data_IF_154435936472
#
_entry.id   IF_154435936472
#
_cell.length_a   1.000
_cell.length_b   1.000
_cell.length_c   1.000
_cell.angle_alpha   90.00
_cell.angle_beta   90.00
_cell.angle_gamma   90.00
#
_symmetry.space_group_name_H-M   'P 1'
#
loop_
_entity.id
_entity.type
_entity.pdbx_description
1 polymer ?
#
# COMPACT_ATOMS: atom_id res chain seq x y z
N UNK A 1 15.96 1.92 9.94
CA UNK A 1 17.23 3.07 10.59
C UNK A 1 17.30 3.38 9.40
N UNK A 2 17.57 3.58 7.98
CA UNK A 2 18.22 3.78 7.06
C UNK A 2 18.00 5.82 6.87
N UNK A 3 17.03 6.12 6.79
CA UNK A 3 16.37 7.79 6.44
C UNK A 3 17.33 8.60 7.47
N UNK A 4 17.22 8.31 8.47
CA UNK A 4 18.15 9.57 9.67
C UNK A 4 20.01 9.76 8.98
N UNK A 5 20.39 8.03 9.26
CA UNK A 5 21.55 8.31 8.43
C UNK A 5 21.74 9.13 7.11
N UNK A 6 21.17 8.63 6.36
CA UNK A 6 21.09 9.25 5.02
C UNK A 6 21.04 11.08 5.16
N UNK A 7 19.64 11.50 5.90
CA UNK A 7 19.75 13.07 6.17
C UNK A 7 21.03 13.53 6.52
N UNK A 8 21.70 12.47 7.70
CA UNK A 8 22.70 13.48 8.48
C UNK A 8 24.16 13.26 6.87
N UNK A 9 24.04 11.87 6.69
CA UNK A 9 25.53 12.19 5.42
C UNK A 9 25.29 13.12 4.46
N UNK A 10 24.16 13.31 4.30
CA UNK A 10 24.10 14.62 3.37
C UNK A 10 24.07 16.03 3.93
N UNK A 11 23.79 16.04 5.04
CA UNK A 11 23.59 17.46 5.75
C UNK A 11 25.31 17.38 6.08
N UNK A 12 26.04 16.47 6.42
CA UNK A 12 27.87 16.89 6.74
C UNK A 12 27.83 16.51 5.67
N UNK A 13 27.80 16.01 4.18
CA UNK A 13 28.24 16.28 3.26
C UNK A 13 28.31 17.64 2.74
N UNK A 14 27.38 18.59 2.76
CA UNK A 14 26.72 20.25 2.46
C UNK A 14 27.79 20.70 3.28
N UNK A 15 27.61 20.62 4.58
CA UNK A 15 28.44 21.01 5.77
C UNK A 15 29.55 20.99 5.21
N UNK A 16 30.68 19.78 4.62
CA UNK A 16 31.81 19.98 4.81
C UNK A 16 32.40 20.69 3.33
N UNK A 17 31.32 20.35 2.49
CA UNK A 17 31.09 21.46 1.12
C UNK A 17 31.66 22.99 0.78
N UNK A 18 30.68 23.40 1.96
CA UNK A 18 30.69 24.91 2.80
C UNK A 18 31.68 25.06 3.47
N UNK A 19 32.24 23.77 4.22
CA UNK A 19 33.64 24.59 4.88
C UNK A 19 34.94 24.50 3.69
N UNK A 20 35.45 23.57 3.10
CA UNK A 20 36.23 23.57 2.07
C UNK A 20 35.49 24.70 1.08
N UNK A 21 34.75 25.55 0.82
CA UNK A 21 34.52 26.64 0.17
C UNK A 21 35.07 27.66 0.69
N UNK A 22 34.73 27.92 2.09
CA UNK A 22 35.00 28.99 2.81
C UNK A 22 36.48 28.71 3.27
N UNK A 23 37.09 27.69 3.74
CA UNK A 23 38.57 27.57 4.02
C UNK A 23 39.13 28.21 2.82
N UNK A 24 38.92 27.46 1.44
CA UNK A 24 39.74 27.84 0.16
C UNK A 24 39.44 29.49 -0.33
N UNK A 25 38.48 29.84 0.45
CA UNK A 25 38.01 31.36 0.19
C UNK A 25 39.61 32.53 0.79
N UNK A 26 39.28 31.59 2.50
CA UNK A 26 40.38 32.67 3.05
C UNK A 26 41.57 32.12 3.03
N UNK A 27 41.87 30.73 2.76
CA UNK A 27 43.02 30.38 2.44
C UNK A 27 43.78 31.11 0.93
N UNK A 28 43.02 31.59 0.14
CA UNK A 28 43.58 32.73 -0.83
C UNK A 28 44.33 34.18 -0.66
N UNK A 29 43.85 34.62 0.79
CA UNK A 29 44.54 35.52 1.63
C UNK A 29 46.10 35.26 2.21
N UNK A 30 46.32 33.89 2.11
CA UNK A 30 47.63 33.61 2.61
C UNK A 30 48.16 32.69 2.32
N UNK A 31 47.73 32.39 1.54
CA UNK A 31 48.62 30.39 0.87
C UNK A 31 49.28 31.21 -0.65
N UNK A 32 50.42 30.50 -0.89
CA UNK A 32 51.55 30.67 -1.36
C UNK A 32 50.65 30.29 -2.83
N UNK A 33 50.69 31.48 -4.01
CA UNK A 33 49.45 30.93 -5.61
C UNK A 33 50.44 29.53 -6.22
N UNK A 34 51.37 29.05 -6.35
CA UNK A 34 51.89 27.73 -6.48
C UNK A 34 51.25 25.86 -6.34
N UNK A 35 51.05 26.38 -4.94
CA UNK A 35 50.19 24.88 -4.16
C UNK A 35 48.44 25.39 -4.54
N UNK A 36 48.14 26.46 -4.73
CA UNK A 36 46.55 26.54 -4.74
C UNK A 36 45.76 26.07 -5.78
N UNK A 37 46.40 25.51 -7.32
CA UNK A 37 45.57 25.00 -8.14
C UNK A 37 45.08 23.34 -8.04
N UNK A 38 46.39 23.05 -6.79
CA UNK A 38 46.27 21.28 -6.94
C UNK A 38 44.97 21.09 -5.48
N UNK A 39 45.08 21.68 -4.79
CA UNK A 39 43.79 21.38 -3.30
C UNK A 39 42.77 21.83 -4.21
N UNK A 40 42.72 22.92 -4.69
CA UNK A 40 41.65 23.42 -5.63
C UNK A 40 40.96 22.59 -6.52
N UNK A 41 41.76 21.99 -7.15
CA UNK A 41 41.23 20.48 -8.16
C UNK A 41 40.89 19.27 -7.21
N UNK A 42 41.52 18.85 -6.33
CA UNK A 42 41.41 17.79 -5.46
C UNK A 42 40.01 18.00 -4.47
N UNK A 43 39.88 19.22 -4.03
CA UNK A 43 38.40 19.41 -3.11
C UNK A 43 37.58 19.66 -4.46
N UNK A 44 37.47 20.29 -5.50
CA UNK A 44 36.62 19.82 -6.59
C UNK A 44 36.12 18.40 -7.03
N UNK A 45 36.96 17.78 -7.24
CA UNK A 45 37.04 16.31 -7.47
C UNK A 45 35.79 15.48 -6.48
N UNK A 46 36.47 15.71 -5.18
CA UNK A 46 35.32 15.22 -4.27
C UNK A 46 34.55 15.43 -3.83
N UNK A 47 34.06 17.03 -4.33
CA UNK A 47 32.73 17.46 -4.46
C UNK A 47 32.02 16.69 -5.71
N UNK A 48 32.35 16.30 -6.01
CA UNK A 48 31.56 15.82 -7.57
C UNK A 48 30.92 14.65 -7.27
N UNK A 49 32.57 13.69 -6.48
CA UNK A 49 32.48 12.10 -6.26
C UNK A 49 30.95 12.16 -5.53
N UNK A 50 30.93 13.38 -4.19
CA UNK A 50 30.03 13.47 -3.40
C UNK A 50 28.39 13.31 -3.81
N UNK A 51 28.56 14.64 -4.60
CA UNK A 51 27.15 14.82 -5.42
C UNK A 51 26.98 13.44 -6.45
N UNK A 52 27.67 13.13 -7.23
CA UNK A 52 27.44 11.65 -8.00
C UNK A 52 26.96 10.46 -6.81
N UNK A 53 27.83 10.63 -5.40
CA UNK A 53 27.39 9.38 -4.78
C UNK A 53 25.94 9.39 -4.23
N UNK A 54 26.01 10.89 -3.94
CA UNK A 54 24.21 11.16 -3.42
C UNK A 54 23.49 10.95 -4.34
N UNK A 55 23.42 11.65 -5.54
CA UNK A 55 22.65 11.92 -6.34
C UNK A 55 22.57 10.13 -7.00
N UNK A 56 23.56 9.89 -7.20
CA UNK A 56 23.79 8.16 -8.14
C UNK A 56 22.84 7.77 -6.82
N UNK A 57 23.40 7.39 -5.35
CA UNK A 57 22.50 6.92 -4.81
C UNK A 57 20.84 6.92 -5.11
N UNK A 58 20.39 7.67 -5.61
CA UNK A 58 18.86 8.15 -5.38
C UNK A 58 18.28 6.30 -6.84
N UNK A 59 19.92 6.11 -7.53
CA UNK A 59 19.75 5.22 -8.44
C UNK A 59 19.77 4.30 -8.35
N UNK A 60 20.19 3.72 -7.01
CA UNK A 60 21.10 2.68 -6.28
C UNK A 60 19.93 2.14 -5.33
N UNK A 61 19.48 3.03 -4.34
CA UNK A 61 18.65 2.94 -3.73
C UNK A 61 17.35 2.92 -4.34
N UNK A 62 16.45 0.95 -4.72
CA UNK A 62 14.77 1.76 -4.82
C UNK A 62 13.82 2.42 -4.06
N UNK A 63 14.21 3.58 -4.52
CA UNK A 63 12.73 4.63 -3.57
C UNK A 63 11.68 4.42 -3.72
N UNK A 64 10.86 3.55 -2.66
CA UNK A 64 9.56 3.88 -3.03
C UNK A 64 8.81 4.53 -2.68
N UNK A 65 7.94 5.17 -3.45
CA UNK A 65 6.79 6.55 -4.02
C UNK A 65 5.47 6.44 -3.12
N UNK A 66 4.99 5.40 -2.59
CA UNK A 66 4.07 5.26 -2.14
C UNK A 66 3.87 4.95 -0.84
N UNK A 67 2.50 4.20 0.14
CA UNK A 67 2.69 3.61 1.18
C UNK A 67 3.32 2.67 0.91
N UNK A 68 4.73 2.33 1.98
CA UNK A 68 5.31 1.49 2.04
C UNK A 68 5.55 0.93 3.06
N UNK A 69 4.93 -0.76 3.30
CA UNK A 69 4.85 -1.48 4.16
C UNK A 69 6.14 -2.55 4.47
N UNK A 70 7.30 -2.26 5.36
CA UNK A 70 8.45 -2.76 5.26
C UNK A 70 7.86 -3.97 6.46
N UNK A 71 8.93 -5.44 6.02
CA UNK A 71 9.15 -6.65 7.17
C UNK A 71 9.98 -6.75 7.40
N UNK A 72 10.45 -7.79 8.75
CA UNK A 72 11.95 -7.76 9.07
C UNK A 72 11.71 -9.61 8.27
N UNK A 73 13.32 -9.90 9.14
CA UNK A 73 13.47 -10.93 8.26
C UNK A 73 12.91 -12.74 9.06
N UNK A 74 11.82 -12.18 9.78
CA UNK A 74 10.55 -13.50 10.61
C UNK A 74 9.12 -12.65 10.03
N UNK A 75 9.52 -11.94 8.94
CA UNK A 75 7.92 -11.55 7.89
C UNK A 75 7.29 -10.43 8.88
N UNK A 76 7.55 -10.27 9.87
CA UNK A 76 6.16 -9.04 10.87
C UNK A 76 6.78 -7.91 10.42
N UNK A 77 5.54 -7.17 10.32
CA UNK A 77 5.37 -5.61 10.00
C UNK A 77 6.63 -4.61 11.49
N UNK A 78 7.82 -3.97 10.26
CA UNK A 78 8.15 -2.79 11.39
C UNK A 78 8.41 -1.33 10.99
N UNK A 79 7.33 -1.30 10.19
CA UNK A 79 7.28 0.57 9.44
C UNK A 79 6.44 0.33 8.48
N UNK A 80 5.38 1.21 8.66
CA UNK A 80 4.03 1.61 7.75
C UNK A 80 4.99 3.26 7.49
N UNK A 81 4.84 3.63 6.41
CA UNK A 81 5.27 4.67 5.89
C UNK A 81 4.22 5.59 4.64
N UNK A 82 4.03 7.00 4.64
CA UNK A 82 3.50 7.45 3.49
C UNK A 82 4.32 7.91 2.45
N UNK A 83 5.49 7.77 2.54
CA UNK A 83 6.54 8.37 1.82
C UNK A 83 7.68 7.39 1.63
N UNK A 84 8.18 7.23 0.75
CA UNK A 84 9.57 7.64 0.07
C UNK A 84 10.56 7.12 0.93
N UNK A 85 10.66 5.76 1.37
CA UNK A 85 11.49 5.26 2.11
C UNK A 85 12.50 4.39 1.26
N UNK A 86 13.91 3.65 1.12
CA UNK A 86 14.47 2.61 1.08
C UNK A 86 13.68 1.43 1.00
N UNK A 87 13.39 0.91 0.25
CA UNK A 87 13.00 -0.68 -0.17
C UNK A 87 13.86 -1.03 -0.78
N UNK A 88 14.41 -2.35 -0.01
CA UNK A 88 15.39 -2.83 -0.67
C UNK A 88 15.10 -4.48 -0.66
N UNK A 89 14.85 -4.66 0.29
CA UNK A 89 14.18 -6.21 0.31
C UNK A 89 13.00 -6.65 1.63
N UNK A 90 12.11 -7.42 1.33
CA UNK A 90 10.72 -7.77 2.14
C UNK A 90 10.06 -6.48 2.39
N UNK A 91 9.00 -5.93 1.50
CA UNK A 91 8.78 -4.29 1.37
C UNK A 91 7.69 -4.47 0.33
N UNK A 92 6.88 -3.67 0.32
CA UNK A 92 5.65 -3.78 -0.66
C UNK A 92 5.23 -2.09 -0.80
N UNK A 93 5.30 -1.49 -2.04
CA UNK A 93 5.22 -0.20 -2.21
C UNK A 93 3.69 -0.06 -2.74
N UNK A 94 2.86 0.83 -2.00
CA UNK A 94 1.61 0.45 -2.57
C UNK A 94 2.10 2.12 -3.35
N UNK A 95 1.91 2.25 -4.50
CA UNK A 95 2.08 3.67 -5.05
C UNK A 95 0.39 4.23 -5.11
N UNK A 96 0.42 5.67 -4.55
CA UNK A 96 -0.75 6.50 -4.62
C UNK A 96 -2.01 5.62 -4.93
N UNK A 97 -3.25 5.47 -4.25
CA UNK A 97 -4.14 5.27 -4.46
C UNK A 97 -4.72 3.53 -4.35
N UNK A 98 -3.62 2.91 -2.95
CA UNK A 98 -4.42 1.71 -2.44
C UNK A 98 -6.05 2.26 -1.56
N UNK A 99 -6.73 2.03 -2.24
CA UNK A 99 -7.69 1.19 -3.14
C UNK A 99 -9.08 1.78 -3.93
N UNK A 100 -8.40 2.05 -5.61
CA UNK A 100 -8.92 2.31 -6.73
C UNK A 100 -10.53 1.07 -6.28
N UNK A 101 -11.41 2.21 -6.45
CA UNK A 101 -12.63 1.79 -5.94
C UNK A 101 -13.38 0.52 -6.67
N UNK A 102 -13.01 -0.60 -6.27
CA UNK A 102 -13.10 -2.01 -7.09
C UNK A 102 -14.92 -2.19 -6.32
N UNK A 103 -15.51 -2.71 -7.01
CA UNK A 103 -16.53 -3.45 -7.34
C UNK A 103 -16.41 -4.42 -7.19
N UNK A 104 -17.00 -5.20 -6.31
CA UNK A 104 -17.20 -7.04 -6.53
C UNK A 104 -19.16 -7.03 -6.40
N UNK A 105 -18.95 -8.18 -7.15
CA UNK A 105 -20.27 -8.20 -7.57
C UNK A 105 -20.62 -9.90 -6.95
N UNK A 106 -21.50 -10.34 -6.14
CA UNK A 106 -21.79 -11.50 -5.78
C UNK A 106 -23.23 -11.80 -6.51
N UNK A 107 -23.49 -13.30 -6.43
CA UNK A 107 -24.58 -13.69 -6.65
C UNK A 107 -25.73 -15.15 -6.32
N UNK A 108 -26.73 -14.76 -6.12
CA UNK A 108 -27.10 -15.66 -5.10
C UNK A 108 -28.49 -16.34 -5.66
N UNK A 109 -28.75 -17.68 -5.67
CA UNK A 109 -30.27 -18.14 -5.81
C UNK A 109 -30.33 -18.99 -4.57
N UNK A 110 -31.86 -18.08 -4.07
CA UNK A 110 -32.60 -18.58 -3.24
C UNK A 110 -33.11 -19.41 -2.87
N UNK A 111 -32.36 -20.41 -1.72
CA UNK A 111 -33.18 -21.13 -1.03
C UNK A 111 -35.09 -21.04 -0.73
N UNK A 112 -36.39 -21.56 -1.99
CA UNK A 112 -37.37 -21.06 -1.12
C UNK A 112 -38.06 -22.44 -1.87
N UNK A 113 -39.12 -22.59 -1.48
CA UNK A 113 -40.50 -22.87 -2.14
C UNK A 113 -41.54 -22.16 -3.09
N UNK A 114 -40.58 -20.63 -3.11
CA UNK A 114 -41.88 -19.69 -4.38
C UNK A 114 -41.32 -19.66 -5.57
N UNK A 115 -41.63 -20.33 -6.38
CA UNK A 115 -41.05 -20.43 -7.92
C UNK A 115 -41.16 -18.95 -8.35
N UNK A 116 -41.33 -17.72 -7.39
CA UNK A 116 -41.51 -16.48 -8.08
C UNK A 116 -39.96 -16.09 -7.54
N UNK A 117 -39.46 -16.33 -6.55
CA UNK A 117 -37.62 -15.58 -6.31
C UNK A 117 -36.80 -16.38 -7.21
N UNK A 118 -36.09 -14.79 -7.81
CA UNK A 118 -35.13 -14.68 -8.96
C UNK A 118 -33.80 -14.82 -8.12
N UNK A 119 -33.60 -15.10 -9.20
CA UNK A 119 -31.74 -14.74 -8.62
C UNK A 119 -31.49 -12.91 -8.30
N UNK A 120 -30.65 -13.31 -7.03
CA UNK A 120 -30.33 -11.83 -6.38
C UNK A 120 -28.82 -11.83 -6.71
N UNK A 121 -28.73 -10.12 -6.71
CA UNK A 121 -27.19 -9.73 -7.98
C UNK A 121 -26.94 -8.71 -6.56
N UNK A 122 -25.64 -8.23 -6.37
CA UNK A 122 -25.30 -7.07 -5.39
C UNK A 122 -23.71 -6.51 -5.18
N UNK A 123 -23.54 -5.66 -5.51
CA UNK A 123 -22.16 -5.18 -5.24
C UNK A 123 -21.54 -4.26 -4.18
N UNK A 124 -20.51 -4.54 -3.62
CA UNK A 124 -19.89 -4.17 -2.44
C UNK A 124 -18.79 -3.60 -3.07
N UNK A 125 -18.10 -2.51 -2.28
CA UNK A 125 -16.67 -2.03 -2.78
C UNK A 125 -16.04 -1.66 -1.53
N UNK A 126 -14.91 -3.04 -1.44
CA UNK A 126 -13.89 -2.98 -0.33
C UNK A 126 -13.16 -1.81 0.00
N UNK A 127 -12.03 -1.84 0.96
CA UNK A 127 -11.49 -0.94 0.92
C UNK A 127 -10.66 -1.53 2.18
N UNK A 128 -9.23 -1.44 2.05
CA UNK A 128 -8.04 -1.61 3.09
C UNK A 128 -8.12 -0.45 3.99
N UNK A 129 -9.32 -0.73 5.56
CA UNK A 129 -9.12 0.43 6.61
C UNK A 129 -7.74 0.77 7.09
N UNK A 130 -7.33 -0.66 7.72
CA UNK A 130 -6.20 -0.66 8.63
C UNK A 130 -5.24 -1.59 7.63
N UNK A 131 -4.16 -0.79 7.47
CA UNK A 131 -2.55 -1.20 6.44
C UNK A 131 -2.37 -2.49 7.27
N UNK A 132 -1.66 -2.41 8.16
CA UNK A 132 -1.17 -3.19 9.37
C UNK A 132 -1.67 -4.61 9.29
N UNK A 133 -3.15 -4.54 10.06
CA UNK A 133 -3.62 -5.60 10.15
C UNK A 133 -3.59 -6.82 8.73
N UNK A 134 -4.39 -5.91 7.70
CA UNK A 134 -4.23 -6.51 6.18
C UNK A 134 -3.17 -7.13 6.06
N UNK A 135 -1.85 -6.79 5.83
CA UNK A 135 -0.88 -7.10 5.20
C UNK A 135 -0.25 -7.90 6.48
N UNK A 136 -0.54 -7.84 7.66
CA UNK A 136 -0.23 -9.04 8.63
C UNK A 136 -1.53 -10.65 8.73
N UNK A 137 -2.07 -9.91 8.30
CA UNK A 137 -3.50 -11.26 7.79
C UNK A 137 -3.21 -11.94 6.90
N UNK A 138 -3.14 -11.43 5.89
CA UNK A 138 -2.69 -11.79 4.32
C UNK A 138 -1.75 -11.88 3.80
N UNK A 139 -0.42 -11.96 4.67
CA UNK A 139 0.80 -12.19 4.30
C UNK A 139 0.89 -13.19 3.44
N UNK A 140 0.12 -14.55 3.47
CA UNK A 140 0.35 -15.77 2.97
C UNK A 140 -0.07 -15.73 1.42
N UNK A 141 -0.96 -14.77 1.31
CA UNK A 141 -1.72 -14.38 -0.13
C UNK A 141 -0.90 -13.51 -1.14
N UNK A 142 0.13 -12.73 -0.30
CA UNK A 142 0.70 -11.25 -0.85
C UNK A 142 2.45 -11.96 -1.16
N UNK A 143 2.43 -13.23 -0.27
CA UNK A 143 3.94 -13.52 -0.33
C UNK A 143 3.78 -14.09 -1.31
N UNK A 144 3.23 -15.65 -1.73
CA UNK A 144 2.98 -16.43 -2.51
C UNK A 144 3.44 -16.53 -3.55
N UNK A 145 4.66 -17.05 -3.95
CA UNK A 145 5.40 -17.32 -5.07
C UNK A 145 6.19 -15.80 -5.58
N UNK A 146 6.26 -14.79 -4.53
CA UNK A 146 7.00 -13.74 -4.82
C UNK A 146 8.92 -14.08 -4.79
N UNK A 147 9.68 -13.65 -5.91
CA UNK A 147 10.74 -13.95 -5.93
C UNK A 147 11.86 -12.47 -5.52
N UNK A 148 11.19 -11.21 -5.69
CA UNK A 148 11.36 -10.12 -5.51
C UNK A 148 10.63 -9.00 -5.02
N UNK A 149 10.93 -7.98 -5.36
CA UNK A 149 10.19 -6.62 -5.22
C UNK A 149 9.95 -6.68 -6.79
N UNK A 150 8.68 -6.31 -7.07
CA UNK A 150 8.14 -5.99 -8.46
C UNK A 150 6.85 -5.04 -8.72
N UNK A 151 7.03 -4.36 -9.63
CA UNK A 151 5.88 -3.36 -9.88
C UNK A 151 4.64 -3.59 -9.96
N UNK A 152 4.35 -5.09 -9.99
CA UNK A 152 2.94 -5.51 -9.49
C UNK A 152 2.43 -5.94 -8.06
N UNK A 153 3.07 -5.41 -7.30
CA UNK A 153 2.56 -4.92 -5.76
C UNK A 153 0.92 -4.98 -5.94
N UNK A 154 0.74 -3.89 -6.22
CA UNK A 154 -0.73 -3.69 -6.73
C UNK A 154 -1.70 -4.50 -6.51
N UNK A 155 -1.16 -4.95 -8.31
CA UNK A 155 -2.49 -6.34 -8.40
C UNK A 155 -2.53 -7.20 -8.02
N UNK A 156 -1.57 -7.45 -6.79
CA UNK A 156 -1.46 -8.66 -6.20
C UNK A 156 -2.41 -8.15 -4.93
N UNK A 157 -2.01 -7.44 -4.38
CA UNK A 157 -3.02 -6.69 -3.24
C UNK A 157 -4.53 -6.53 -3.74
N UNK A 158 -5.00 -6.14 -4.78
CA UNK A 158 -5.68 -5.78 -4.73
C UNK A 158 -6.59 -7.72 -5.28
N UNK A 159 -5.83 -8.35 -5.70
CA UNK A 159 -6.39 -10.05 -5.98
C UNK A 159 -6.27 -10.74 -4.22
N UNK A 160 -5.40 -10.13 -3.59
CA UNK A 160 -5.27 -10.55 -2.43
C UNK A 160 -6.81 -10.49 -1.26
N UNK A 161 -7.63 -9.04 -1.59
CA UNK A 161 -8.45 -8.26 -1.02
C UNK A 161 -9.71 -9.01 -1.97
N UNK A 162 -9.37 -9.02 -3.20
CA UNK A 162 -11.01 -9.46 -3.85
C UNK A 162 -11.12 -10.95 -3.17
N UNK A 163 -9.89 -12.15 -3.42
CA UNK A 163 -10.27 -13.26 -2.88
C UNK A 163 -10.98 -13.43 -1.18
N UNK A 164 -10.13 -12.50 -0.68
CA UNK A 164 -11.07 -12.55 0.74
C UNK A 164 -12.15 -12.18 0.97
N UNK A 165 -12.41 -11.02 0.48
CA UNK A 165 -13.81 -10.66 0.45
C UNK A 165 -15.14 -11.05 -0.43
N UNK A 166 -14.40 -12.09 -1.78
CA UNK A 166 -15.29 -13.24 -2.08
C UNK A 166 -15.53 -14.16 -1.09
N UNK A 167 -14.78 -14.70 -0.36
CA UNK A 167 -15.01 -15.82 0.69
C UNK A 167 -16.11 -15.39 1.71
N UNK A 168 -15.56 -14.80 2.00
CA UNK A 168 -17.00 -13.37 2.96
C UNK A 168 -18.20 -13.78 2.51
N UNK A 169 -18.11 -12.95 1.19
CA UNK A 169 -19.46 -13.20 0.55
C UNK A 169 -20.07 -14.04 -0.07
N UNK A 170 -19.23 -15.32 -0.19
CA UNK A 170 -19.92 -16.97 -0.81
C UNK A 170 -20.12 -17.62 0.65
N UNK A 171 -19.61 -17.47 1.92
CA UNK A 171 -20.21 -17.68 3.70
C UNK A 171 -21.44 -17.30 3.45
N UNK A 172 -21.39 -16.09 3.62
CA UNK A 172 -22.95 -15.31 3.87
C UNK A 172 -24.22 -15.92 2.70
N UNK A 173 -23.92 -15.62 1.32
CA UNK A 173 -24.65 -16.28 1.06
C UNK A 173 -25.45 -17.61 1.08
N UNK A 174 -23.97 -18.60 1.66
CA UNK A 174 -24.79 -20.12 1.63
C UNK A 174 -25.43 -19.77 3.46
N UNK A 175 -25.02 -19.10 3.83
CA UNK A 175 -25.32 -19.04 5.68
C UNK A 175 -27.04 -18.21 5.23
N UNK A 176 -27.12 -17.28 4.88
CA UNK A 176 -28.38 -16.64 4.49
C UNK A 176 -29.10 -16.62 3.47
N UNK A 177 -29.16 -18.03 2.74
CA UNK A 177 -29.92 -17.93 1.25
C UNK A 177 -31.29 -17.89 1.52
N UNK A 178 -31.97 -18.38 2.64
CA UNK A 178 -33.38 -18.22 3.07
C UNK A 178 -34.17 -17.02 3.33
N UNK A 179 -33.19 -15.97 3.82
CA UNK A 179 -33.30 -15.18 4.53
C UNK A 179 -33.30 -13.77 2.89
N UNK A 180 -32.66 -14.35 2.42
CA UNK A 180 -32.07 -13.77 1.22
C UNK A 180 -33.70 -13.52 0.39
N UNK A 181 -34.03 -14.78 0.26
CA UNK A 181 -35.64 -14.77 -0.50
C UNK A 181 -36.61 -13.71 -0.15
N UNK A 182 -36.34 -12.85 1.04
CA UNK A 182 -37.01 -12.06 1.81
C UNK A 182 -37.31 -10.68 0.66
N UNK A 183 -36.11 -10.55 0.16
CA UNK A 183 -35.43 -9.19 -0.27
C UNK A 183 -35.64 -9.35 -2.30
N UNK A 184 -37.12 -9.18 -2.42
CA UNK A 184 -37.31 -9.41 -3.69
C UNK A 184 -37.61 -8.38 -4.41
N UNK A 185 -37.57 -7.40 -3.99
CA UNK A 185 -37.81 -5.70 -5.15
C UNK A 185 -36.63 -4.40 -4.48
N UNK A 186 -36.10 -5.08 -5.48
CA UNK A 186 -35.16 -3.91 -5.61
C UNK A 186 -35.18 -2.33 -5.63
N UNK A 187 -36.36 -1.92 -6.05
CA UNK A 187 -36.91 -0.59 -5.83
C UNK A 187 -37.33 -0.23 -4.56
N UNK A 188 -37.80 -0.82 -3.64
CA UNK A 188 -38.19 -0.93 -1.96
C UNK A 188 -36.86 -0.44 -1.24
N UNK A 189 -36.37 0.70 -1.03
CA UNK A 189 -36.04 1.58 -0.16
C UNK A 189 -35.77 0.88 0.99
N UNK A 190 -36.77 0.18 1.69
CA UNK A 190 -36.92 -0.40 3.31
C UNK A 190 -35.68 -2.19 2.74
N UNK A 191 -36.26 -2.72 1.95
CA UNK A 191 -35.77 -4.17 1.62
C UNK A 191 -34.11 -3.65 1.70
N UNK A 192 -34.00 -2.41 0.72
CA UNK A 192 -32.46 -2.43 0.27
C UNK A 192 -31.75 -1.83 1.90
N UNK A 193 -32.22 -1.15 2.41
CA UNK A 193 -31.65 -0.92 3.36
C UNK A 193 -31.66 -1.93 4.55
N UNK A 194 -32.51 -3.18 4.54
CA UNK A 194 -32.71 -4.34 5.75
C UNK A 194 -31.95 -5.53 4.80
N UNK A 195 -31.31 -5.09 3.81
CA UNK A 195 -30.59 -5.96 3.13
C UNK A 195 -28.86 -5.64 3.45
N UNK A 196 -28.21 -4.28 3.24
CA UNK A 196 -27.52 -3.78 3.55
C UNK A 196 -27.07 -4.04 4.90
N UNK A 197 -28.29 -3.89 5.94
CA UNK A 197 -27.66 -4.35 7.29
C UNK A 197 -27.55 -6.03 7.45
N UNK A 198 -28.06 -6.53 6.87
CA UNK A 198 -28.31 -7.87 7.34
C UNK A 198 -26.90 -8.26 6.98
N UNK A 199 -26.81 -7.98 5.50
CA UNK A 199 -25.36 -8.21 4.88
C UNK A 199 -23.93 -7.70 5.58
N UNK A 200 -23.97 -6.12 6.06
CA UNK A 200 -22.46 -5.80 7.23
C UNK A 200 -22.47 -6.32 8.43
N UNK A 201 -23.94 -6.50 8.95
CA UNK A 201 -24.08 -7.23 10.54
C UNK A 201 -23.28 -8.72 10.59
N UNK A 202 -23.43 -9.60 9.31
CA UNK A 202 -22.73 -11.07 9.17
C UNK A 202 -21.01 -10.60 8.86
N UNK A 203 -20.88 -9.47 7.75
CA UNK A 203 -19.29 -9.77 7.14
C UNK A 203 -18.68 -8.41 7.08
N UNK A 204 -19.00 -7.20 8.15
CA UNK A 204 -18.26 -6.28 8.53
C UNK A 204 -17.18 -6.85 9.65
N UNK A 205 -18.11 -7.60 10.62
CA UNK A 205 -16.70 -8.51 12.01
C UNK A 205 -15.97 -9.42 11.17
N UNK A 206 -15.91 -10.09 10.49
CA UNK A 206 -14.91 -10.98 10.03
C UNK A 206 -13.44 -10.05 8.92
N UNK A 207 -14.19 -9.73 8.15
CA UNK A 207 -13.84 -8.86 7.41
C UNK A 207 -12.33 -7.65 7.87
N UNK A 208 -12.97 -6.85 9.55
CA UNK A 208 -12.36 -6.06 10.15
C UNK A 208 -11.11 -6.51 10.83
N UNK A 209 -11.32 -8.03 10.74
CA UNK A 209 -10.48 -8.82 11.90
C UNK A 209 -8.99 -8.69 10.40
N UNK A 210 -9.19 -8.36 9.56
CA UNK A 210 -8.30 -8.79 8.10
C UNK A 210 -8.40 -6.96 8.05
N UNK A 211 -8.37 -6.22 8.48
CA UNK A 211 -8.18 -4.94 8.03
C UNK A 211 -9.10 -4.12 7.07
N UNK A 212 -9.86 -5.02 6.72
CA UNK A 212 -11.14 -4.33 5.43
C UNK A 212 -12.29 -4.03 6.31
N UNK A 213 -12.75 -3.26 5.19
CA UNK A 213 -14.33 -2.36 5.59
C UNK A 213 -14.98 -2.61 4.01
N UNK A 214 -15.89 -2.27 4.06
CA UNK A 214 -16.88 -2.70 2.90
C UNK A 214 -18.00 -1.56 3.12
N UNK A 215 -17.77 -0.19 1.80
CA UNK A 215 -19.21 0.36 1.73
C UNK A 215 -20.24 -0.15 1.90
N UNK A 216 -21.82 0.61 1.56
CA UNK A 216 -22.90 0.28 1.53
C UNK A 216 -22.88 -0.13 0.36
N UNK A 217 -24.10 -1.11 0.14
CA UNK A 217 -24.18 -1.99 -0.89
C UNK A 217 -24.81 -0.45 -2.37
N UNK A 218 -23.71 -0.93 -3.36
CA UNK A 218 -24.06 0.03 -4.55
C UNK A 218 -24.71 -0.20 -5.20
N UNK A 219 -25.27 -1.63 -5.41
CA UNK A 219 -26.30 -1.85 -6.32
C UNK A 219 -27.10 -3.41 -5.87
N UNK A 220 -28.63 -3.72 -6.13
CA UNK A 220 -28.89 -4.77 -5.91
C UNK A 220 -29.55 -4.67 -6.80
N UNK A 221 -29.74 -5.88 -7.46
CA UNK A 221 -30.58 -6.10 -8.83
C UNK A 221 -31.16 -7.78 -8.62
N UNK A 222 -32.07 -8.15 -9.10
CA UNK A 222 -33.17 -9.16 -9.22
C UNK A 222 -33.35 -9.58 -10.50
N UNK A 223 -32.69 -11.03 -10.74
CA UNK A 223 -32.35 -11.53 -12.50
C UNK A 223 -33.48 -12.54 -12.36
#
# INVERSE_FOLDING_TARGET
>A
MGGALFALMCVLSIAFLVFCHVWMYKAKRGIPRWRFPRVASVARVLSLLLVFGVFGSVTWFEYAFGNVISYDEKGKIVATSRFGLPCVTNCFDLRCESVVPMAITSEVKPITDNPKVRDISYTVNPKIKDDRIFFEAERDCLFKGRVSYSWNDDERTKACLIARVEYYLYEFNNAHSKDLAKFFNPRDPAQVEAFDKLLRDNIEGPLLEHGISISKLTTFGIH
#
